data_IF_019533313452
#
_entry.id   IF_019533313452
#
_cell.length_a   1.000
_cell.length_b   1.000
_cell.length_c   1.000
_cell.angle_alpha   90.00
_cell.angle_beta   90.00
_cell.angle_gamma   90.00
#
_symmetry.space_group_name_H-M   'P 1'
#
loop_
_entity.id
_entity.type
_entity.pdbx_description
1 polymer ?
#
# COMPACT_ATOMS: atom_id res chain seq x y z
N UNK A 1 8.03 -15.31 -19.33
CA UNK A 1 9.41 -14.56 -20.31
C UNK A 1 8.69 -13.29 -19.80
N UNK A 2 9.35 -12.09 -19.96
CA UNK A 2 9.20 -10.71 -19.18
C UNK A 2 8.88 -10.26 -20.68
N UNK A 3 7.84 -9.19 -20.64
CA UNK A 3 7.14 -8.54 -21.81
C UNK A 3 8.52 -7.74 -22.58
N UNK A 4 8.78 -6.48 -21.72
CA UNK A 4 9.81 -5.53 -21.95
C UNK A 4 11.65 -6.22 -22.63
N UNK A 5 12.14 -7.32 -22.01
CA UNK A 5 12.97 -8.55 -23.14
C UNK A 5 12.41 -8.69 -24.31
N UNK A 6 10.82 -8.68 -24.10
CA UNK A 6 10.55 -9.46 -25.20
C UNK A 6 10.44 -8.27 -26.75
N UNK A 7 10.32 -7.40 -25.92
CA UNK A 7 9.87 -6.25 -26.43
C UNK A 7 11.49 -5.55 -27.55
N UNK A 8 12.36 -5.67 -26.42
CA UNK A 8 13.86 -5.15 -27.08
C UNK A 8 14.43 -6.39 -27.93
N UNK A 9 14.21 -7.86 -27.24
CA UNK A 9 14.79 -8.86 -28.27
C UNK A 9 14.35 -8.78 -29.57
N UNK A 10 13.16 -8.43 -29.68
CA UNK A 10 12.10 -8.74 -31.00
C UNK A 10 11.64 -10.03 -30.91
N UNK A 11 12.21 -10.85 -30.14
CA UNK A 11 11.47 -12.47 -30.43
C UNK A 11 9.99 -12.45 -30.50
N UNK A 12 9.76 -13.65 -31.46
CA UNK A 12 8.52 -13.77 -31.64
C UNK A 12 8.12 -14.93 -30.56
N UNK A 13 6.89 -14.69 -30.30
CA UNK A 13 5.87 -15.86 -29.99
C UNK A 13 4.77 -16.79 -30.52
N UNK A 14 4.99 -17.69 -29.49
CA UNK A 14 4.08 -19.07 -29.93
C UNK A 14 3.34 -19.52 -29.19
N UNK A 15 2.00 -19.99 -29.62
CA UNK A 15 0.94 -20.61 -28.86
C UNK A 15 1.54 -21.72 -27.19
N UNK A 16 1.04 -21.30 -26.56
CA UNK A 16 1.67 -21.70 -24.94
C UNK A 16 2.73 -20.92 -24.36
N UNK A 17 2.81 -19.82 -24.55
CA UNK A 17 3.89 -19.29 -24.51
C UNK A 17 3.55 -18.28 -23.04
N UNK A 18 4.19 -18.01 -22.11
CA UNK A 18 3.54 -17.71 -20.71
C UNK A 18 4.23 -16.50 -20.84
N UNK A 19 3.59 -15.24 -20.86
CA UNK A 19 4.38 -13.48 -20.47
C UNK A 19 4.17 -12.67 -19.32
N UNK A 20 4.80 -12.36 -18.64
CA UNK A 20 4.59 -11.52 -17.68
C UNK A 20 4.52 -10.10 -17.73
N UNK A 21 3.95 -9.01 -17.72
CA UNK A 21 4.43 -7.59 -17.16
C UNK A 21 4.41 -6.78 -16.17
N UNK A 22 5.19 -6.53 -15.68
CA UNK A 22 5.51 -5.63 -14.56
C UNK A 22 5.24 -4.39 -14.70
N UNK A 23 4.24 -3.47 -14.31
CA UNK A 23 3.50 -2.18 -14.34
C UNK A 23 4.55 -1.29 -12.82
N UNK A 24 5.75 -0.98 -13.16
CA UNK A 24 6.37 -0.26 -11.81
C UNK A 24 6.06 -0.44 -10.45
N UNK A 25 6.04 -2.15 -10.66
CA UNK A 25 5.79 -2.64 -8.98
C UNK A 25 4.16 -2.74 -8.58
N UNK A 26 3.35 -1.61 -9.40
CA UNK A 26 2.06 -2.08 -8.77
C UNK A 26 1.38 -2.18 -9.44
N UNK A 27 1.39 -2.72 -10.71
CA UNK A 27 0.31 -3.86 -11.77
C UNK A 27 1.08 -5.00 -12.29
N UNK A 28 0.69 -6.10 -11.67
CA UNK A 28 0.87 -6.84 -13.18
C UNK A 28 -0.44 -7.25 -14.32
N UNK A 29 0.30 -8.08 -15.34
CA UNK A 29 -0.26 -8.47 -15.98
C UNK A 29 0.34 -10.01 -16.31
N UNK A 30 -0.30 -10.51 -16.51
CA UNK A 30 -0.36 -12.53 -17.13
C UNK A 30 -0.72 -12.65 -18.25
N UNK A 31 0.07 -13.38 -19.06
CA UNK A 31 -0.49 -13.82 -20.68
C UNK A 31 -0.08 -15.07 -20.76
N UNK A 32 -1.14 -16.12 -21.66
CA UNK A 32 -1.24 -17.17 -22.02
C UNK A 32 -1.42 -17.00 -23.48
N UNK A 33 -0.10 -17.14 -24.53
CA UNK A 33 -0.70 -17.07 -25.74
C UNK A 33 -1.14 -18.09 -26.43
N UNK A 34 -2.61 -17.72 -26.96
CA UNK A 34 -3.27 -19.13 -27.67
C UNK A 34 -3.00 -19.06 -28.99
N UNK A 35 -3.08 -20.07 -29.51
CA UNK A 35 -3.36 -20.85 -30.96
C UNK A 35 -4.14 -20.14 -32.29
N UNK A 36 -5.16 -18.76 -31.59
CA UNK A 36 -6.40 -18.13 -32.54
C UNK A 36 -5.62 -16.88 -32.36
N UNK A 37 -6.02 -16.03 -32.85
CA UNK A 37 -5.60 -14.41 -33.17
C UNK A 37 -6.52 -13.84 -32.09
N UNK A 38 -5.75 -12.60 -32.37
CA UNK A 38 -6.47 -11.79 -30.56
C UNK A 38 -7.57 -11.20 -31.21
N UNK A 39 -8.11 -11.16 -32.73
CA UNK A 39 -9.56 -10.86 -33.28
C UNK A 39 -10.38 -11.99 -32.85
N UNK A 40 -10.07 -12.92 -32.51
CA UNK A 40 -11.09 -13.62 -31.86
C UNK A 40 -11.63 -13.93 -30.71
N UNK A 41 -10.95 -13.19 -29.99
CA UNK A 41 -11.76 -12.69 -28.74
C UNK A 41 -10.05 -13.15 -27.85
N UNK A 42 -10.20 -13.05 -26.43
CA UNK A 42 -9.66 -13.47 -24.96
C UNK A 42 -10.96 -13.38 -24.06
N UNK A 43 -9.94 -14.48 -23.25
CA UNK A 43 -10.32 -14.42 -21.65
C UNK A 43 -9.54 -13.79 -20.64
N UNK A 44 -10.67 -12.62 -20.38
CA UNK A 44 -10.03 -11.82 -18.85
C UNK A 44 -10.51 -12.26 -17.31
N UNK A 45 -9.21 -12.46 -17.07
CA UNK A 45 -9.11 -12.66 -15.09
C UNK A 45 -8.80 -11.19 -14.30
N UNK A 46 -9.52 -10.42 -13.92
CA UNK A 46 -9.22 -8.78 -13.63
C UNK A 46 -9.51 -8.96 -11.89
N UNK A 47 -8.61 -8.56 -11.09
CA UNK A 47 -9.04 -8.57 -9.98
C UNK A 47 -7.93 -7.26 -9.19
N UNK A 48 -8.30 -6.27 -8.30
CA UNK A 48 -7.71 -5.48 -7.57
C UNK A 48 -6.85 -6.23 -6.40
N UNK A 49 -5.42 -5.51 -6.23
CA UNK A 49 -4.60 -6.04 -5.12
C UNK A 49 -4.48 -4.86 -3.80
N UNK A 50 -4.90 -3.90 -4.17
CA UNK A 50 -4.90 -2.70 -3.27
C UNK A 50 -6.03 -3.06 -2.19
N UNK A 51 -5.59 -2.61 -0.82
CA UNK A 51 -6.69 -3.02 0.56
C UNK A 51 -7.00 -0.89 0.84
N UNK A 52 -7.80 -1.00 1.19
CA UNK A 52 -8.21 0.14 2.01
C UNK A 52 -7.27 0.35 3.31
N UNK A 53 -6.76 2.09 3.63
CA UNK A 53 -5.58 1.97 4.33
C UNK A 53 -5.85 3.77 4.76
N UNK A 54 -4.51 3.96 5.10
CA UNK A 54 -4.41 5.63 4.96
C UNK A 54 -2.64 5.55 4.84
N UNK A 55 -2.95 6.91 4.19
CA UNK A 55 -1.81 7.00 3.34
C UNK A 55 -1.11 8.30 3.71
N UNK A 56 0.17 8.43 4.13
CA UNK A 56 1.09 9.83 4.81
C UNK A 56 0.84 10.90 3.67
N UNK A 57 0.34 12.20 3.98
CA UNK A 57 0.23 13.30 3.76
C UNK A 57 1.33 13.85 3.21
N UNK A 58 2.11 14.58 2.22
CA UNK A 58 3.02 15.03 1.52
C UNK A 58 4.11 15.83 2.68
N UNK A 59 3.68 16.54 3.63
CA UNK A 59 4.26 16.71 4.92
C UNK A 59 3.62 16.35 6.11
N UNK A 60 3.99 15.40 6.32
CA UNK A 60 3.04 14.95 7.55
C UNK A 60 4.02 15.04 8.76
N UNK A 61 4.64 15.31 8.80
CA UNK A 61 5.23 14.97 10.16
C UNK A 61 4.84 16.80 10.71
N UNK A 62 4.42 16.54 12.40
CA UNK A 62 4.23 17.58 13.25
C UNK A 62 3.99 17.13 14.55
N UNK A 63 4.35 18.21 15.08
CA UNK A 63 4.17 18.39 16.53
C UNK A 63 3.20 19.00 17.18
N UNK A 64 2.39 18.31 18.07
CA UNK A 64 1.41 18.97 18.94
C UNK A 64 1.16 17.74 20.51
N UNK A 65 0.76 19.63 21.09
CA UNK A 65 1.02 18.74 22.72
C UNK A 65 2.16 17.66 23.19
N UNK A 66 3.29 17.72 22.83
CA UNK A 66 4.32 17.01 22.75
C UNK A 66 4.68 16.02 22.59
N UNK A 67 3.73 15.50 21.33
CA UNK A 67 4.00 14.26 20.53
C UNK A 67 4.24 14.71 19.22
N UNK A 68 4.62 13.84 19.01
CA UNK A 68 5.32 13.76 17.18
C UNK A 68 4.04 13.27 16.76
N UNK A 69 3.86 13.50 15.40
CA UNK A 69 2.37 13.12 14.67
C UNK A 69 2.67 12.94 13.09
N UNK A 70 2.30 12.13 12.68
CA UNK A 70 2.04 12.03 11.04
C UNK A 70 0.78 12.42 10.92
N UNK A 71 0.59 13.42 9.98
CA UNK A 71 -0.91 13.47 9.43
C UNK A 71 -1.14 12.57 7.71
N UNK A 72 -2.21 12.22 8.09
CA UNK A 72 -2.71 11.17 7.01
C UNK A 72 -4.27 11.32 6.57
N UNK A 73 -4.18 10.68 5.28
CA UNK A 73 -5.73 10.72 4.77
C UNK A 73 -5.85 8.97 4.23
N UNK A 74 -7.10 8.70 4.67
CA UNK A 74 -7.89 7.66 4.68
C UNK A 74 -7.99 7.24 2.76
N UNK A 75 -7.33 5.61 2.43
CA UNK A 75 -7.79 5.56 1.01
C UNK A 75 -8.84 4.73 1.19
N UNK A 76 -9.71 4.69 -0.08
CA UNK A 76 -11.02 3.51 0.21
C UNK A 76 -12.23 3.67 1.18
N UNK A 77 -12.51 2.86 1.01
CA UNK A 77 -13.50 2.77 2.44
C UNK A 77 -13.23 1.92 3.61
N UNK A 78 -13.10 2.46 4.58
CA UNK A 78 -12.56 1.75 5.82
C UNK A 78 -13.70 2.68 7.26
N UNK A 79 -13.90 1.48 7.81
CA UNK A 79 -14.36 1.78 9.25
C UNK A 79 -13.57 2.45 10.15
N UNK A 80 -13.55 3.63 10.40
CA UNK A 80 -12.05 4.58 10.86
C UNK A 80 -12.38 4.45 11.89
N UNK A 81 -13.45 3.91 13.24
CA UNK A 81 -13.51 3.41 14.40
C UNK A 81 -12.65 2.29 14.87
N UNK A 82 -12.36 1.33 14.03
CA UNK A 82 -11.58 -0.06 13.99
C UNK A 82 -10.51 0.38 13.68
N UNK A 83 -9.40 1.43 13.70
CA UNK A 83 -8.12 1.92 13.06
C UNK A 83 -7.34 2.76 14.45
N UNK A 84 -8.27 3.12 15.62
CA UNK A 84 -7.78 3.10 16.65
C UNK A 84 -7.53 2.60 17.19
N UNK A 85 -6.72 2.20 17.81
CA UNK A 85 -5.59 1.45 19.51
C UNK A 85 -5.37 0.11 18.66
N UNK A 86 -5.42 0.32 16.87
CA UNK A 86 -4.23 -0.85 17.06
C UNK A 86 -2.93 -0.35 16.37
N UNK A 87 -2.08 -1.48 16.64
CA UNK A 87 -0.40 -1.33 16.23
C UNK A 87 -0.59 -1.13 14.80
N UNK A 88 -0.07 -0.20 13.91
CA UNK A 88 0.04 -0.06 12.56
C UNK A 88 1.11 -0.04 12.61
N UNK A 89 1.77 -0.59 10.65
CA UNK A 89 3.09 -0.21 10.47
C UNK A 89 3.24 0.42 9.38
N UNK A 90 3.65 0.87 8.73
CA UNK A 90 4.81 1.84 7.53
C UNK A 90 5.61 1.01 6.56
N UNK A 91 4.60 1.10 5.28
CA UNK A 91 4.93 0.49 4.06
C UNK A 91 5.38 1.78 3.16
N UNK A 92 6.39 1.78 2.74
CA UNK A 92 6.17 2.74 1.09
C UNK A 92 7.77 2.41 0.89
N UNK A 93 7.75 3.38 -0.35
CA UNK A 93 9.10 4.13 -1.14
C UNK A 93 9.05 5.67 -0.94
N UNK A 94 10.49 6.00 -0.93
CA UNK A 94 10.80 7.38 -0.94
C UNK A 94 11.81 7.14 -1.72
N UNK A 95 11.72 8.38 -2.92
CA UNK A 95 12.35 8.61 -4.01
C UNK A 95 13.24 9.85 -3.48
N UNK A 96 14.57 9.94 -3.44
CA UNK A 96 15.44 11.10 -3.13
C UNK A 96 15.94 12.19 -3.97
N UNK A 97 16.21 13.18 -3.68
CA UNK A 97 17.08 14.36 -4.90
C UNK A 97 17.93 13.53 -5.90
N UNK A 98 19.28 12.89 -4.79
CA UNK A 98 20.10 12.08 -5.74
C UNK A 98 18.96 10.75 -6.73
N UNK A 99 17.85 10.88 -6.92
CA UNK A 99 17.43 9.75 -7.01
C UNK A 99 17.81 8.00 -7.00
N UNK A 100 18.16 8.39 -5.73
CA UNK A 100 18.32 6.83 -4.81
C UNK A 100 17.00 6.69 -4.18
N UNK A 101 16.44 5.79 -3.93
CA UNK A 101 15.19 4.69 -3.45
C UNK A 101 15.45 4.81 -1.80
N UNK A 102 14.46 5.06 -0.98
CA UNK A 102 14.80 4.10 0.06
C UNK A 102 13.14 3.56 0.75
N UNK A 103 13.15 2.12 0.42
CA UNK A 103 12.38 1.17 1.15
C UNK A 103 11.96 1.45 2.97
N UNK A 104 10.54 2.31 3.06
CA UNK A 104 10.26 1.65 4.33
C UNK A 104 9.53 0.48 4.68
N UNK A 105 9.66 0.00 5.76
CA UNK A 105 9.16 -1.07 5.88
C UNK A 105 9.47 -1.41 7.57
N UNK A 106 8.36 -0.57 8.44
CA UNK A 106 8.53 -0.77 9.88
C UNK A 106 7.03 -1.25 10.46
N UNK A 107 6.85 -2.02 11.47
CA UNK A 107 6.24 -2.85 12.33
C UNK A 107 5.92 -3.81 12.43
N UNK A 108 6.56 -4.81 11.01
CA UNK A 108 6.18 -6.02 10.83
C UNK A 108 6.86 -7.12 11.42
N UNK A 109 8.11 -6.54 11.87
CA UNK A 109 8.23 -7.96 12.66
C UNK A 109 8.60 -7.60 14.68
N UNK A 110 8.81 -9.04 15.30
CA UNK A 110 8.21 -8.68 16.50
C UNK A 110 9.26 -7.64 17.10
N UNK A 111 10.20 -7.52 17.05
CA UNK A 111 11.03 -6.19 17.20
C UNK A 111 11.03 -4.66 17.04
N UNK A 112 10.18 -4.49 15.93
CA UNK A 112 9.96 -3.52 15.46
C UNK A 112 8.95 -2.89 16.23
N UNK A 113 9.12 -1.12 16.30
CA UNK A 113 8.45 -0.49 16.95
C UNK A 113 7.25 -0.30 15.62
N UNK A 114 5.89 -0.09 16.76
CA UNK A 114 4.41 -0.25 15.48
C UNK A 114 4.26 1.54 16.12
N UNK A 115 3.51 2.05 15.07
CA UNK A 115 2.97 3.18 15.10
C UNK A 115 1.65 2.83 15.35
N UNK A 116 1.17 3.88 15.68
CA UNK A 116 -0.94 3.90 16.01
C UNK A 116 -1.36 4.95 15.71
N UNK A 117 -2.85 5.25 16.02
CA UNK A 117 -3.86 6.60 16.63
C UNK A 117 -4.64 6.21 17.91
N UNK A 118 -3.95 6.96 18.89
CA UNK A 118 -4.61 7.17 20.07
C UNK A 118 -6.53 7.39 20.07
N UNK A 119 -6.80 6.96 20.90
CA UNK A 119 -8.34 7.16 21.33
C UNK A 119 -8.64 7.89 22.81
N UNK A 120 -9.47 8.15 23.03
CA UNK A 120 -10.00 8.99 24.01
C UNK A 120 -9.97 7.65 24.91
N UNK A 121 -10.25 7.31 26.05
CA UNK A 121 -9.93 6.62 27.12
C UNK A 121 -11.84 7.03 27.75
N UNK A 122 -12.41 5.73 28.26
CA UNK A 122 -14.00 5.71 28.68
C UNK A 122 -14.10 6.98 29.23
N UNK A 123 -14.03 7.36 30.59
CA UNK A 123 -13.73 8.17 31.43
C UNK A 123 -14.00 9.57 30.54
N UNK A 124 -13.08 9.79 29.52
CA UNK A 124 -13.17 10.94 28.47
C UNK A 124 -13.95 11.04 27.42
N UNK A 125 -14.70 9.73 27.20
CA UNK A 125 -15.47 9.45 25.91
C UNK A 125 -16.76 9.80 25.68
N UNK A 126 -17.86 10.45 26.78
CA UNK A 126 -18.62 10.82 27.22
C UNK A 126 -19.45 10.83 25.80
N UNK A 127 -19.01 12.21 25.59
CA UNK A 127 -19.84 12.93 23.71
C UNK A 127 -19.33 12.31 22.35
N UNK A 128 -18.19 11.26 22.93
CA UNK A 128 -17.96 10.80 21.73
C UNK A 128 -18.92 9.31 21.42
N UNK A 129 -18.92 8.58 22.74
CA UNK A 129 -19.97 7.43 22.84
C UNK A 129 -21.45 8.31 22.25
N UNK A 130 -21.51 8.82 22.37
CA UNK A 130 -22.65 9.36 21.81
C UNK A 130 -23.25 9.32 20.64
N UNK A 131 -22.11 9.46 19.83
CA UNK A 131 -22.57 9.90 18.54
C UNK A 131 -22.67 8.29 17.58
N UNK A 132 -23.13 8.53 16.26
CA UNK A 132 -23.12 7.29 15.11
C UNK A 132 -21.52 6.68 14.94
N UNK A 133 -21.46 5.48 14.52
CA UNK A 133 -20.28 5.35 14.13
C UNK A 133 -19.33 5.51 13.10
N UNK A 134 -20.22 6.30 12.45
CA UNK A 134 -19.51 6.79 10.99
C UNK A 134 -19.34 8.48 11.50
N UNK A 135 -19.59 8.68 12.66
CA UNK A 135 -19.01 10.28 13.15
C UNK A 135 -18.12 9.97 14.41
N UNK A 136 -18.21 8.85 15.16
CA UNK A 136 -17.37 8.70 16.48
C UNK A 136 -15.58 9.10 16.32
N UNK A 137 -15.17 8.50 14.94
CA UNK A 137 -13.98 8.95 14.77
C UNK A 137 -14.14 9.85 13.28
N UNK A 138 -13.64 11.26 13.67
CA UNK A 138 -13.13 11.84 12.28
C UNK A 138 -12.33 11.62 11.29
N UNK A 139 -12.32 11.70 10.09
CA UNK A 139 -11.04 11.43 8.88
C UNK A 139 -9.77 12.00 9.46
N UNK A 140 -9.76 13.31 9.86
CA UNK A 140 -9.04 14.21 9.69
C UNK A 140 -8.47 14.12 11.31
N UNK A 141 -8.97 13.34 12.32
CA UNK A 141 -8.24 13.02 13.29
C UNK A 141 -7.56 11.26 13.11
N UNK A 142 -7.14 10.71 12.00
CA UNK A 142 -6.74 9.84 12.06
C UNK A 142 -5.22 9.86 11.86
N UNK A 143 -4.47 10.63 12.52
CA UNK A 143 -3.04 10.90 12.58
C UNK A 143 -2.40 10.17 13.51
N UNK A 144 -0.69 9.91 12.72
CA UNK A 144 -0.52 8.54 13.72
C UNK A 144 0.52 9.02 14.76
N UNK A 145 0.43 8.19 15.95
CA UNK A 145 1.58 8.73 17.17
C UNK A 145 2.67 7.95 16.45
N UNK A 146 3.31 9.31 16.53
CA UNK A 146 5.24 8.40 16.34
C UNK A 146 6.19 8.95 17.02
N UNK A 147 6.01 9.16 17.92
CA UNK A 147 6.85 9.31 19.07
C UNK A 147 6.71 10.93 20.22
N UNK A 148 7.46 10.55 21.50
CA UNK A 148 6.84 11.51 22.84
C UNK A 148 8.19 12.12 23.48
N UNK A 149 9.36 11.31 23.11
CA UNK A 149 10.50 11.57 23.46
C UNK A 149 11.35 12.80 22.91
N UNK A 150 11.24 14.23 24.03
CA UNK A 150 12.23 15.60 23.30
C UNK A 150 13.37 15.15 23.11
N UNK A 151 13.99 15.63 21.88
CA UNK A 151 15.44 15.94 21.55
C UNK A 151 16.46 16.27 23.19
N UNK A 152 17.98 16.23 22.90
CA UNK A 152 18.33 16.51 24.24
C UNK A 152 18.61 18.10 23.89
N UNK A 153 18.31 19.06 24.73
CA UNK A 153 18.72 20.16 25.06
C UNK A 153 20.10 20.68 24.86
N UNK A 154 20.71 21.24 23.95
CA UNK A 154 22.44 20.99 23.90
C UNK A 154 22.81 22.19 24.37
N UNK A 155 21.73 23.55 24.67
CA UNK A 155 22.80 24.69 25.98
C UNK A 155 21.51 25.77 26.26
N UNK A 156 21.88 26.31 27.64
CA UNK A 156 20.70 27.56 27.90
C UNK A 156 19.97 28.22 26.52
N UNK A 157 20.41 28.57 25.84
CA UNK A 157 20.19 28.96 24.62
C UNK A 157 18.99 28.32 24.15
N UNK A 158 19.11 27.18 23.71
CA UNK A 158 17.66 26.17 23.25
C UNK A 158 16.19 26.28 24.31
N UNK A 159 16.25 26.94 24.73
CA UNK A 159 14.40 27.38 26.07
C UNK A 159 13.76 27.89 25.10
N UNK A 160 14.06 27.46 23.49
CA UNK A 160 13.22 28.50 22.44
C UNK A 160 12.65 27.92 21.34
N UNK A 161 13.56 26.61 20.98
CA UNK A 161 13.37 25.53 20.30
C UNK A 161 11.79 24.84 20.37
N UNK A 162 10.69 24.97 19.84
CA UNK A 162 9.70 24.36 19.27
C UNK A 162 10.03 23.20 18.87
N UNK A 163 9.00 22.51 19.22
CA UNK A 163 8.78 20.93 18.51
C UNK A 163 10.49 20.27 18.72
N UNK A 164 10.21 20.05 19.96
CA UNK A 164 11.82 19.48 20.49
C UNK A 164 11.44 17.71 20.30
N UNK A 165 10.35 17.22 20.09
CA UNK A 165 9.86 15.65 19.93
C UNK A 165 10.15 15.70 18.69
N UNK A 166 9.27 16.37 17.45
CA UNK A 166 9.82 16.57 15.97
C UNK A 166 10.97 16.33 15.67
N UNK A 167 11.76 17.19 16.50
CA UNK A 167 13.21 17.35 16.14
C UNK A 167 14.17 15.58 16.39
N UNK A 168 13.49 15.28 17.72
CA UNK A 168 14.50 13.91 17.60
C UNK A 168 13.79 13.18 16.70
N UNK A 169 11.95 12.67 16.12
CA UNK A 169 11.83 12.17 15.41
C UNK A 169 12.60 12.35 13.82
N UNK A 170 13.06 13.83 13.05
CA UNK A 170 13.80 13.83 12.25
C UNK A 170 15.23 13.21 12.78
N UNK A 171 15.82 13.17 13.76
CA UNK A 171 17.62 13.19 13.97
C UNK A 171 16.95 11.27 13.93
N UNK A 172 16.06 10.68 14.81
CA UNK A 172 16.01 9.35 14.54
C UNK A 172 16.03 8.70 12.71
N UNK A 173 14.73 9.35 12.19
CA UNK A 173 14.92 9.18 10.68
C UNK A 173 16.14 9.66 9.52
N UNK A 174 16.77 10.47 10.14
CA UNK A 174 18.00 10.66 9.19
C UNK A 174 19.08 9.67 9.67
N UNK A 175 19.06 9.13 10.73
CA UNK A 175 20.55 8.44 11.12
C UNK A 175 20.03 6.61 10.98
N UNK A 176 18.55 6.32 11.02
CA UNK A 176 18.16 4.48 10.92
C UNK A 176 17.91 5.04 9.53
N UNK A 177 17.13 5.66 9.20
CA UNK A 177 16.48 5.63 7.54
C UNK A 177 17.54 6.69 6.64
N UNK A 178 18.26 7.32 6.95
CA UNK A 178 18.92 7.95 6.00
C UNK A 178 17.88 8.97 5.41
N UNK A 179 16.71 9.09 5.97
CA UNK A 179 15.75 10.17 5.58
C UNK A 179 15.91 11.61 6.07
N UNK A 180 15.79 12.73 5.14
CA UNK A 180 14.95 13.99 5.36
C UNK A 180 13.62 14.78 5.58
N UNK A 181 13.06 15.48 6.23
CA UNK A 181 11.62 16.31 6.25
C UNK A 181 11.51 16.43 4.60
N UNK A 182 12.71 17.19 3.91
CA UNK A 182 12.07 17.34 2.15
C UNK A 182 11.87 15.88 1.57
N UNK A 183 12.38 14.59 1.95
CA UNK A 183 12.25 13.78 1.51
C UNK A 183 10.75 13.12 1.64
N UNK A 184 9.68 13.31 2.04
CA UNK A 184 8.25 13.24 2.40
C UNK A 184 7.99 13.45 1.12
N UNK A 185 8.20 15.13 0.68
CA UNK A 185 7.73 15.28 -0.68
C UNK A 185 7.42 14.70 -1.95
N UNK A 186 8.22 13.42 -1.74
CA UNK A 186 8.11 12.43 -2.87
C UNK A 186 7.85 10.93 -2.67
N UNK A 187 7.62 10.78 -1.24
CA UNK A 187 7.41 9.61 -0.69
C UNK A 187 5.82 9.27 -0.98
N UNK A 188 6.04 7.62 -0.72
CA UNK A 188 4.65 6.92 -1.37
C UNK A 188 4.18 6.14 0.37
N UNK A 189 3.74 6.38 1.38
CA UNK A 189 4.01 5.70 2.85
C UNK A 189 2.38 5.32 2.86
N UNK A 190 2.35 4.11 3.13
CA UNK A 190 0.99 3.41 3.30
C UNK A 190 0.87 3.44 4.88
N UNK A 191 0.02 3.57 5.62
CA UNK A 191 -0.10 2.75 7.38
C UNK A 191 -1.00 2.03 7.13
N UNK A 192 -0.90 0.71 7.60
CA UNK A 192 -1.40 -0.60 7.65
C UNK A 192 -1.68 -1.39 9.23
N UNK A 193 -2.16 -1.85 9.27
CA UNK A 193 -2.18 -3.05 10.54
C UNK A 193 -1.18 -3.73 10.62
N UNK A 194 -0.28 -3.65 11.47
CA UNK A 194 0.91 -4.35 12.27
C UNK A 194 0.75 -5.92 12.07
N UNK A 195 1.70 -6.55 11.72
CA UNK A 195 2.18 -8.12 12.19
C UNK A 195 1.18 -8.85 10.67
N UNK A 196 2.00 -10.31 11.37
CA UNK A 196 1.44 -11.18 10.23
C UNK A 196 0.18 -11.67 10.10
N UNK A 197 -0.31 -12.42 9.01
CA UNK A 197 -1.36 -13.52 8.81
C UNK A 197 -1.09 -14.84 9.81
N UNK A 198 -2.14 -14.50 10.54
CA UNK A 198 -2.16 -16.01 11.88
C UNK A 198 -3.31 -17.01 11.58
N UNK A 199 -3.61 -18.38 11.57
CA UNK A 199 -4.36 -18.73 12.09
C UNK A 199 -5.57 -18.51 12.84
N UNK A 200 -6.70 -18.28 12.69
CA UNK A 200 -7.99 -18.06 13.70
C UNK A 200 -8.99 -18.85 14.08
N UNK A 201 -9.38 -18.81 15.19
CA UNK A 201 -10.02 -20.11 15.23
C UNK A 201 -9.36 -21.21 16.36
N UNK A 202 -9.55 -21.78 17.53
CA UNK A 202 -9.13 -22.45 18.01
C UNK A 202 -8.81 -23.83 17.33
N UNK A 203 -9.87 -24.06 16.02
CA UNK A 203 -9.06 -25.29 15.52
C UNK A 203 -8.40 -24.95 13.95
N UNK A 204 -7.65 -23.88 13.78
CA UNK A 204 -7.14 -22.94 13.25
C UNK A 204 -7.64 -22.99 11.62
N UNK A 205 -9.46 -23.00 11.57
CA UNK A 205 -9.71 -23.16 10.37
C UNK A 205 -9.90 -22.11 9.33
N UNK A 206 -9.49 -20.74 10.08
CA UNK A 206 -9.84 -19.34 9.24
C UNK A 206 -8.31 -18.99 8.87
N UNK A 207 -8.08 -17.61 8.61
CA UNK A 207 -6.67 -17.13 8.42
C UNK A 207 -7.37 -15.24 8.66
N UNK A 208 -6.77 -14.98 10.32
CA UNK A 208 -7.01 -13.46 10.23
C UNK A 208 -5.67 -12.88 9.40
N UNK A 209 -5.52 -12.06 8.83
CA UNK A 209 -4.78 -10.83 8.75
C UNK A 209 -5.42 -9.98 7.79
N UNK A 210 -4.67 -8.91 7.58
CA UNK A 210 -4.72 -7.51 6.31
C UNK A 210 -4.83 -7.76 5.00
N UNK A 211 -5.87 -7.62 4.26
CA UNK A 211 -5.50 -7.39 2.69
C UNK A 211 -6.01 -8.53 2.20
N UNK A 212 -7.44 -8.90 3.08
CA UNK A 212 -8.07 -9.92 1.91
C UNK A 212 -8.75 -9.47 0.79
N UNK A 213 -9.47 -8.14 1.07
CA UNK A 213 -9.69 -7.63 0.10
C UNK A 213 -9.03 -6.71 -0.26
N UNK A 214 -8.34 -7.08 -2.14
CA UNK A 214 -9.20 -8.37 -3.21
C UNK A 214 -8.24 -9.43 -3.20
N UNK A 215 -7.49 -9.48 -2.61
CA UNK A 215 -6.22 -10.60 -2.83
C UNK A 215 -7.08 -12.15 -3.03
N UNK A 216 -8.09 -12.24 -2.34
CA UNK A 216 -8.89 -13.59 -2.03
C UNK A 216 -9.51 -13.51 -3.74
N UNK A 217 -9.90 -12.91 -4.71
CA UNK A 217 -9.94 -12.82 -5.96
C UNK A 217 -8.71 -12.81 -6.66
N UNK A 218 -7.69 -12.46 -6.25
CA UNK A 218 -6.45 -11.89 -7.44
C UNK A 218 -5.48 -13.28 -7.55
N UNK A 219 -5.58 -13.74 -5.67
CA UNK A 219 -5.26 -15.18 -5.44
C UNK A 219 -5.26 -16.25 -6.91
N UNK A 220 -6.49 -16.68 -6.63
CA UNK A 220 -7.16 -18.08 -7.46
C UNK A 220 -6.78 -18.05 -8.86
N UNK A 221 -7.39 -16.48 -9.36
CA UNK A 221 -6.67 -15.90 -10.63
C UNK A 221 -5.43 -16.14 -11.31
N UNK A 222 -4.83 -15.44 -10.32
CA UNK A 222 -3.21 -16.09 -10.34
C UNK A 222 -2.75 -17.53 -10.62
N UNK A 223 -3.35 -18.46 -9.80
CA UNK A 223 -3.46 -19.59 -9.41
C UNK A 223 -4.18 -20.15 -10.67
N UNK A 224 -4.90 -19.83 -11.29
CA UNK A 224 -5.50 -20.60 -12.57
C UNK A 224 -4.88 -20.43 -13.37
N UNK A 225 -3.99 -19.13 -13.84
CA UNK A 225 -3.42 -18.77 -14.42
C UNK A 225 -2.22 -19.76 -14.72
N UNK A 226 -1.49 -20.18 -13.80
CA UNK A 226 0.03 -20.91 -13.62
C UNK A 226 -0.54 -22.53 -14.08
N UNK A 227 -2.36 -22.82 -13.65
CA UNK A 227 -2.82 -23.96 -13.85
C UNK A 227 -3.06 -24.98 -14.90
N UNK A 228 -3.10 -23.32 -15.98
CA UNK A 228 -3.64 -23.72 -17.67
C UNK A 228 -2.28 -24.36 -18.45
N UNK A 229 -2.56 -25.44 -18.95
CA UNK A 229 -2.10 -26.09 -20.16
C UNK A 229 -1.70 -25.68 -20.89
N UNK A 230 -0.88 -25.49 -21.87
CA UNK A 230 -0.03 -25.13 -22.81
C UNK A 230 -0.88 -24.75 -24.58
N UNK A 231 -1.91 -25.53 -24.08
CA UNK A 231 -2.75 -26.45 -25.55
C UNK A 231 -4.45 -25.55 -25.51
N UNK A 232 -4.51 -24.15 -25.48
CA UNK A 232 -5.54 -23.87 -25.34
C UNK A 232 -6.07 -22.66 -26.58
N UNK A 233 -6.92 -22.74 -27.39
CA UNK A 233 -7.12 -22.26 -28.41
C UNK A 233 -7.49 -20.91 -28.58
N UNK A 234 -7.33 -20.71 -27.50
CA UNK A 234 -8.00 -18.62 -26.94
C UNK A 234 -7.10 -17.86 -25.83
N UNK A 235 -6.94 -17.17 -26.16
CA UNK A 235 -5.55 -16.25 -25.39
C UNK A 235 -6.06 -16.23 -23.99
N UNK A 236 -5.65 -16.02 -23.12
CA UNK A 236 -6.18 -16.13 -21.45
C UNK A 236 -4.93 -14.88 -21.12
N UNK A 237 -5.75 -13.52 -20.43
CA UNK A 237 -4.99 -12.60 -19.50
C UNK A 237 -5.60 -12.76 -17.96
N UNK A 238 -4.60 -12.18 -17.16
CA UNK A 238 -4.82 -11.85 -16.01
C UNK A 238 -4.30 -10.68 -15.77
N UNK A 239 -4.85 -9.40 -14.83
CA UNK A 239 -4.48 -8.35 -14.59
C UNK A 239 -4.91 -7.99 -13.05
N UNK A 240 -3.83 -7.52 -12.75
CA UNK A 240 -4.32 -7.31 -10.88
C UNK A 240 -3.47 -5.91 -11.08
N UNK A 241 -3.72 -4.86 -10.32
CA UNK A 241 -3.89 -3.36 -10.17
C UNK A 241 -4.08 -3.28 -8.54
N UNK A 242 -2.98 -1.97 -8.38
CA UNK A 242 -3.04 -1.72 -6.87
C UNK A 242 -3.80 -0.13 -6.25
N UNK A 243 -4.27 -0.12 -7.45
CA UNK A 243 -5.48 1.28 -7.20
C UNK A 243 -6.97 0.20 -7.57
N UNK A 244 -6.95 0.96 -6.20
CA UNK A 244 -9.01 0.65 -6.56
C UNK A 244 -9.32 2.06 -7.24
N UNK A 245 -10.06 2.22 -8.41
CA UNK A 245 -10.66 3.29 -9.63
C UNK A 245 -12.38 3.09 -8.61
N UNK A 246 -12.70 4.53 -7.77
CA UNK A 246 -13.88 4.42 -7.26
C UNK A 246 -14.64 3.74 -8.83
N UNK A 247 -15.81 2.95 -8.49
CA UNK A 247 -17.23 2.00 -8.46
C UNK A 247 -17.13 1.94 -9.93
N UNK A 248 -16.28 2.83 -11.39
CA UNK A 248 -16.91 2.68 -12.57
C UNK A 248 -16.14 2.03 -13.53
N UNK A 249 -16.19 0.52 -13.20
CA UNK A 249 -15.13 -0.15 -13.80
C UNK A 249 -15.64 -0.26 -15.78
N UNK A 250 -14.30 0.61 -15.92
CA UNK A 250 -14.39 0.64 -17.34
C UNK A 250 -13.43 -0.65 -18.11
N UNK A 251 -13.90 -1.45 -18.78
CA UNK A 251 -13.10 -2.51 -19.15
C UNK A 251 -11.65 -1.93 -20.49
N UNK A 252 -12.00 -0.50 -21.16
CA UNK A 252 -11.46 0.24 -21.31
C UNK A 252 -10.33 0.43 -20.62
N UNK A 253 -10.06 0.83 -19.66
CA UNK A 253 -8.70 1.47 -19.20
C UNK A 253 -7.53 0.01 -19.09
N UNK A 254 -8.12 -0.83 -19.03
CA UNK A 254 -6.97 -2.13 -19.25
C UNK A 254 -6.93 -2.43 -20.34
N UNK A 255 -7.63 -2.74 -21.65
CA UNK A 255 -7.61 -2.17 -22.95
C UNK A 255 -6.67 -1.24 -23.98
N UNK A 256 -7.28 -0.38 -22.83
CA UNK A 256 -5.95 1.43 -23.54
C UNK A 256 -4.67 1.56 -22.99
N UNK A 257 -4.13 1.60 -21.79
CA UNK A 257 -2.82 0.81 -21.25
C UNK A 257 -2.04 0.08 -22.37
N UNK A 258 -3.06 -1.14 -22.49
CA UNK A 258 -2.04 -2.36 -23.47
C UNK A 258 -2.19 -2.13 -24.59
N UNK A 259 -3.18 -2.07 -25.97
CA UNK A 259 -3.61 -1.43 -26.76
C UNK A 259 -2.43 -0.79 -27.58
N UNK A 260 -1.81 0.43 -26.88
CA UNK A 260 -1.01 1.72 -27.00
C UNK A 260 0.50 1.00 -27.34
N UNK A 261 0.72 0.49 -26.05
CA UNK A 261 2.39 -0.51 -26.25
C UNK A 261 2.40 -1.40 -26.93
N UNK A 262 1.50 -2.37 -26.75
CA UNK A 262 1.69 -3.61 -27.65
C UNK A 262 1.00 -4.10 -29.09
N UNK A 263 0.17 -2.62 -29.17
CA UNK A 263 -0.54 -3.03 -30.91
C UNK A 263 -0.24 -1.75 -31.86
N UNK A 264 0.91 -1.08 -31.78
CA UNK A 264 1.14 0.37 -32.46
C UNK A 264 2.31 0.51 -33.18
N UNK A 265 2.93 -1.49 -33.13
CA UNK A 265 4.69 -1.73 -33.52
C UNK A 265 4.08 -3.02 -34.90
#
# INVERSE_FOLDING_TARGET
>A
MDLDELIETGKSVKAGDKIIANNMGKGLALFIVGSKSLEKGMNILGAHIDSPRMDLKQVPLYEDTDMALFDTHYYGGIKKYQWVTLPLSLHGVICKKDGSTVTVNIGDKPNDPVVGVSDLLIHLSGEQMGKKASEVIKGESLDVLIGSIPGPQKDEDDKDIKERVKANILTILSQEYGVDEDDFLSAEIEVVPAGEARDYGLDRSMIMGYGHDDRVCAYPSYRAMLEIEAHRNIQVYACSWTKRKSAQWEPAACSHAFSKTVWQR
#
